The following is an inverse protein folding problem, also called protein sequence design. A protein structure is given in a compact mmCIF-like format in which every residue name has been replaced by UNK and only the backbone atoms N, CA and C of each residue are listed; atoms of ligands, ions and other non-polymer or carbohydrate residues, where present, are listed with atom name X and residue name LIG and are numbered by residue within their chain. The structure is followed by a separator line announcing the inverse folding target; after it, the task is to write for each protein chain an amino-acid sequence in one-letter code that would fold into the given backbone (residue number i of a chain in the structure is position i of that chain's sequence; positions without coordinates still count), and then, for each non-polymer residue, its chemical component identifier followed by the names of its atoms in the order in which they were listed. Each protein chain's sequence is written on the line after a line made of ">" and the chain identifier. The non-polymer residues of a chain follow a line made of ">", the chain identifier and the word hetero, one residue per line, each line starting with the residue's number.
data_IF_687835409189
#
_entry.id   IF_687835409189
#
_cell.length_a   1.000
_cell.length_b   1.000
_cell.length_c   1.000
_cell.angle_alpha   90.00
_cell.angle_beta   90.00
_cell.angle_gamma   90.00
#
_symmetry.space_group_name_H-M   'P 1'
#
loop_
_entity.id
_entity.type
_entity.pdbx_description
1 polymer ?
#
# COMPACT_ATOMS: atom_id res chain seq x y z
N UNK A 1 10.47 -8.58 -11.75
CA UNK A 1 9.16 -8.41 -11.99
C UNK A 1 9.04 -6.78 -12.81
N UNK A 2 8.09 -6.31 -13.56
CA UNK A 2 8.36 -5.25 -14.42
C UNK A 2 7.33 -5.16 -14.51
N UNK A 3 6.86 -3.37 -14.23
CA UNK A 3 5.94 -2.64 -14.36
C UNK A 3 6.08 -1.87 -15.86
N UNK A 4 4.87 -1.37 -16.30
CA UNK A 4 4.59 -0.45 -17.59
C UNK A 4 4.21 0.54 -16.79
N UNK A 5 4.64 2.02 -17.18
CA UNK A 5 3.98 2.99 -17.31
C UNK A 5 4.13 4.01 -18.67
N UNK A 6 3.37 4.70 -18.97
CA UNK A 6 3.25 5.22 -20.56
C UNK A 6 4.33 4.48 -21.14
N UNK A 7 4.17 3.59 -21.91
CA UNK A 7 5.29 2.58 -22.51
C UNK A 7 6.40 2.31 -22.65
N UNK A 8 6.54 3.10 -20.85
CA UNK A 8 8.05 3.02 -20.45
C UNK A 8 7.84 1.62 -19.32
N UNK A 9 8.86 0.72 -19.20
CA UNK A 9 9.28 -0.32 -18.29
C UNK A 9 9.71 -0.25 -17.35
N UNK A 10 9.73 -0.30 -16.18
CA UNK A 10 10.65 -0.26 -14.58
C UNK A 10 10.56 -1.62 -14.56
N UNK A 11 11.83 -2.01 -13.58
CA UNK A 11 11.75 -3.19 -13.35
C UNK A 11 12.06 -2.97 -11.73
N UNK A 12 10.89 -4.05 -11.04
CA UNK A 12 10.87 -4.11 -9.58
C UNK A 12 11.89 -5.07 -8.80
N UNK A 13 12.37 -4.41 -7.62
CA UNK A 13 13.30 -5.06 -6.86
C UNK A 13 13.23 -6.50 -7.31
N UNK A 14 14.49 -7.17 -6.34
CA UNK A 14 14.57 -8.58 -6.75
C UNK A 14 13.77 -9.51 -5.35
N UNK A 15 13.46 -8.81 -4.25
CA UNK A 15 13.27 -9.17 -2.90
C UNK A 15 11.79 -9.17 -3.05
N UNK A 16 10.77 -9.67 -4.10
CA UNK A 16 9.25 -9.55 -3.74
C UNK A 16 8.99 -10.16 -3.51
N UNK A 17 7.88 -10.02 -2.48
CA UNK A 17 6.98 -10.89 -1.06
C UNK A 17 5.87 -12.04 -1.93
N UNK A 18 6.69 -13.43 -1.63
CA UNK A 18 6.33 -14.44 -2.21
C UNK A 18 4.43 -14.21 -1.45
N UNK A 19 3.31 -15.04 -2.12
CA UNK A 19 2.39 -15.49 -1.23
C UNK A 19 2.54 -16.64 -0.48
N UNK A 20 2.43 -16.61 0.94
CA UNK A 20 2.77 -18.09 2.19
C UNK A 20 4.56 -17.39 2.61
N UNK A 21 4.62 -16.06 2.14
CA UNK A 21 5.92 -15.35 2.90
C UNK A 21 5.42 -14.75 4.23
N UNK A 22 6.53 -14.22 4.96
CA UNK A 22 6.33 -13.97 6.48
C UNK A 22 6.10 -12.43 5.41
N UNK A 23 4.91 -11.82 6.14
CA UNK A 23 5.17 -10.16 5.59
C UNK A 23 6.10 -9.51 6.90
N UNK A 24 7.21 -8.40 6.21
CA UNK A 24 7.93 -7.86 6.49
C UNK A 24 7.40 -6.87 7.50
N UNK A 25 7.70 -6.37 9.34
CA UNK A 25 7.50 -5.49 9.12
C UNK A 25 8.48 -4.36 9.11
N UNK A 26 7.21 -2.78 8.35
CA UNK A 26 7.49 -1.40 8.17
C UNK A 26 7.04 -0.19 9.02
N UNK A 27 7.98 0.38 8.89
CA UNK A 27 7.62 1.25 9.65
C UNK A 27 7.38 2.75 8.68
N UNK A 28 5.81 3.33 9.11
CA UNK A 28 5.45 4.10 8.17
C UNK A 28 4.62 5.51 9.04
N UNK A 29 5.65 6.89 8.82
CA UNK A 29 4.36 7.76 9.30
C UNK A 29 3.75 8.39 8.64
N UNK A 30 2.32 8.34 9.19
CA UNK A 30 1.10 8.77 8.75
C UNK A 30 1.11 10.43 8.84
N UNK A 31 -0.20 10.52 8.03
CA UNK A 31 -0.51 11.91 7.60
C UNK A 31 -1.05 12.73 9.13
N UNK A 32 -1.25 11.98 10.12
CA UNK A 32 -1.76 12.50 11.32
C UNK A 32 -0.16 12.53 12.33
N UNK A 33 0.93 12.44 11.60
CA UNK A 33 2.10 12.08 12.40
C UNK A 33 2.56 11.63 12.90
N UNK A 34 1.31 10.30 12.91
CA UNK A 34 1.70 8.85 13.79
C UNK A 34 2.27 8.07 13.18
N UNK A 35 3.77 7.86 13.85
CA UNK A 35 4.40 6.60 13.01
C UNK A 35 3.96 5.22 13.42
N UNK A 36 3.18 4.54 12.45
CA UNK A 36 2.54 2.82 12.88
C UNK A 36 3.31 1.89 12.09
N UNK A 37 3.97 0.85 13.10
CA UNK A 37 4.57 -0.53 12.59
C UNK A 37 3.59 -1.33 11.86
N UNK A 38 3.36 -1.48 10.21
CA UNK A 38 2.57 -2.36 9.29
C UNK A 38 3.57 -3.85 8.84
N UNK A 39 2.33 -4.31 8.62
CA UNK A 39 2.73 -5.76 8.34
C UNK A 39 2.86 -6.39 8.99
N UNK A 40 3.36 -7.96 9.75
CA UNK A 40 3.74 -9.09 10.53
C UNK A 40 2.27 -9.28 11.15
N UNK A 41 2.65 -9.67 12.52
CA UNK A 41 1.67 -10.38 13.23
C UNK A 41 0.45 -8.79 13.84
N UNK A 42 -0.81 -9.14 13.84
CA UNK A 42 -1.35 -7.92 14.25
C UNK A 42 -3.07 -8.72 14.85
N UNK A 43 -3.25 -8.03 15.63
CA UNK A 43 -4.94 -8.61 16.22
C UNK A 43 -6.18 -8.91 14.85
N UNK A 44 -5.85 -8.07 13.73
CA UNK A 44 -6.88 -7.72 12.59
C UNK A 44 -6.15 -8.35 11.46
N UNK A 45 -6.38 -8.64 10.57
CA UNK A 45 -6.16 -8.74 9.30
C UNK A 45 -5.53 -7.48 8.53
N UNK A 46 -4.47 -7.25 7.99
CA UNK A 46 -4.07 -6.34 7.40
C UNK A 46 -4.61 -6.02 5.64
N UNK A 47 -4.84 -4.77 4.96
CA UNK A 47 -4.49 -4.69 3.77
C UNK A 47 -3.78 -3.48 3.22
N UNK A 48 -2.83 -4.05 2.69
CA UNK A 48 -1.86 -2.50 2.30
C UNK A 48 -2.11 -2.09 0.56
N UNK A 49 -2.45 -0.92 0.77
CA UNK A 49 -2.75 -0.58 -0.74
C UNK A 49 -1.55 0.62 -1.26
N UNK A 50 -0.75 0.37 -2.28
CA UNK A 50 0.54 1.28 -2.67
C UNK A 50 -0.07 1.51 -3.97
N UNK A 51 -0.28 3.15 -4.40
CA UNK A 51 -0.61 3.67 -5.37
C UNK A 51 0.34 4.69 -5.66
N UNK A 52 0.56 4.55 -6.97
CA UNK A 52 1.47 5.58 -7.96
C UNK A 52 1.01 6.71 -7.90
N UNK A 53 -0.43 7.13 -8.14
CA UNK A 53 -0.90 8.52 -7.90
C UNK A 53 -2.22 8.23 -7.34
N UNK A 54 -3.13 9.21 -6.98
CA UNK A 54 -3.77 9.40 -6.06
C UNK A 54 -5.01 8.52 -7.02
N UNK A 55 -5.12 9.15 -8.19
CA UNK A 55 -5.97 8.86 -8.96
C UNK A 55 -6.68 7.34 -9.44
N UNK A 56 -5.55 6.88 -8.98
CA UNK A 56 -5.72 5.25 -8.97
C UNK A 56 -6.34 4.65 -7.84
N UNK A 57 -6.72 5.37 -6.94
CA UNK A 57 -7.58 5.27 -5.62
C UNK A 57 -9.25 5.44 -6.24
N UNK A 58 -9.69 4.23 -6.67
CA UNK A 58 -11.50 4.15 -7.18
C UNK A 58 -12.62 3.83 -6.63
N UNK A 59 -13.94 4.76 -6.59
CA UNK A 59 -14.69 4.12 -6.00
C UNK A 59 -15.28 3.16 -5.49
N UNK A 60 -14.65 2.06 -6.81
CA UNK A 60 -14.47 0.38 -6.33
C UNK A 60 -14.11 -0.14 -5.17
N UNK A 61 -12.34 -0.04 -5.43
CA UNK A 61 -11.71 -0.05 -4.43
C UNK A 61 -12.14 0.45 -3.03
N UNK A 62 -12.19 1.78 -2.56
CA UNK A 62 -12.82 2.41 -1.16
C UNK A 62 -14.09 1.19 -1.07
N UNK A 63 -15.06 0.90 -2.00
CA UNK A 63 -16.11 0.09 -1.68
C UNK A 63 -15.75 -1.28 -1.02
N UNK A 64 -14.86 -1.77 -1.70
CA UNK A 64 -14.24 -3.19 -1.70
C UNK A 64 -13.48 -3.02 -0.05
N UNK A 65 -12.89 -1.80 0.18
CA UNK A 65 -12.42 -1.75 1.82
C UNK A 65 -13.09 -1.48 3.01
N UNK A 66 -14.48 -0.82 2.81
CA UNK A 66 -14.90 -0.55 3.71
C UNK A 66 -16.70 -1.20 3.81
N UNK A 67 -16.29 -2.57 2.72
CA UNK A 67 -17.89 -3.17 3.27
C UNK A 67 -17.27 -4.46 3.42
N UNK A 68 -15.78 -4.88 3.60
CA UNK A 68 -15.66 -6.25 4.43
C UNK A 68 -16.49 -5.98 5.41
N UNK A 69 -17.18 -7.19 5.78
CA UNK A 69 -17.73 -7.67 7.02
C UNK A 69 -16.96 -8.33 7.87
N UNK A 70 -15.44 -8.29 7.85
CA UNK A 70 -14.85 -8.87 8.81
C UNK A 70 -14.17 -7.67 8.93
N UNK A 71 -13.68 -7.38 10.83
CA UNK A 71 -12.79 -5.97 10.92
C UNK A 71 -11.38 -6.45 10.51
N UNK A 72 -10.88 -5.14 9.40
CA UNK A 72 -9.47 -5.27 9.15
C UNK A 72 -9.11 -4.08 9.26
N UNK A 73 -7.59 -4.24 9.40
CA UNK A 73 -7.04 -2.75 8.92
C UNK A 73 -6.53 -2.10 7.99
N UNK A 74 -6.75 -1.22 7.41
CA UNK A 74 -6.07 -1.36 6.05
C UNK A 74 -5.43 0.33 5.54
N UNK A 75 -4.14 0.07 4.70
CA UNK A 75 -3.88 1.33 5.06
C UNK A 75 -3.12 1.58 2.87
N UNK A 76 -3.04 3.10 3.29
CA UNK A 76 -3.03 3.62 1.82
C UNK A 76 -1.67 4.29 1.62
N UNK A 77 -0.96 4.27 0.88
CA UNK A 77 0.48 4.49 0.56
C UNK A 77 0.72 4.82 -0.55
N UNK A 78 1.54 6.18 -1.00
CA UNK A 78 1.35 6.94 -2.12
C UNK A 78 2.29 7.79 -2.54
N UNK A 79 3.00 7.69 -3.02
CA UNK A 79 4.30 8.69 -3.52
C UNK A 79 3.71 10.03 -4.22
N UNK A 80 2.95 11.08 -3.51
CA UNK A 80 2.75 12.32 -3.73
C UNK A 80 2.55 13.11 -2.80
N UNK A 81 2.36 13.99 -3.60
CA UNK A 81 2.51 15.51 -2.18
C UNK A 81 1.18 15.00 -1.01
N UNK A 82 1.81 15.42 0.24
CA UNK A 82 0.54 15.08 1.12
C UNK A 82 -0.81 16.48 0.91
N UNK A 83 -0.89 17.22 0.22
CA UNK A 83 -2.21 18.10 -0.06
C UNK A 83 -3.03 17.29 -0.94
N UNK A 84 -2.53 16.05 -1.77
CA UNK A 84 -3.27 15.20 -2.42
C UNK A 84 -3.85 14.45 -1.53
N UNK A 85 -3.39 13.52 -0.66
CA UNK A 85 -3.65 12.78 -0.30
C UNK A 85 -4.52 13.44 0.95
N UNK A 86 -4.48 14.65 1.47
CA UNK A 86 -5.59 15.04 2.29
C UNK A 86 -6.81 15.63 1.46
N UNK A 87 -6.89 15.80 0.25
CA UNK A 87 -8.00 15.69 -0.30
C UNK A 87 -8.83 14.44 -0.80
N UNK A 88 -7.57 13.20 -1.08
CA UNK A 88 -8.44 12.21 -1.06
C UNK A 88 -8.96 11.58 0.06
N UNK A 89 -8.24 11.73 1.46
CA UNK A 89 -8.78 11.51 2.57
C UNK A 89 -10.22 12.08 2.72
N UNK A 90 -10.08 13.48 2.11
CA UNK A 90 -11.59 14.44 2.57
C UNK A 90 -12.50 13.58 1.78
N UNK A 91 -12.54 13.35 0.23
CA UNK A 91 -13.38 13.23 -0.89
C UNK A 91 -13.82 11.75 -0.27
N UNK A 92 -13.15 11.02 0.19
CA UNK A 92 -13.39 9.32 0.32
C UNK A 92 -13.79 9.19 2.25
N UNK A 93 -13.43 10.31 2.43
CA UNK A 93 -13.93 9.93 4.20
C UNK A 93 -13.02 8.96 5.18
N UNK A 94 -11.50 9.38 4.60
CA UNK A 94 -10.60 8.31 5.41
C UNK A 94 -10.00 9.21 6.27
N UNK A 95 -9.53 8.04 7.23
CA UNK A 95 -8.54 8.35 8.65
C UNK A 95 -7.23 9.55 8.22
N UNK A 96 -6.83 10.07 8.79
CA UNK A 96 -5.54 10.59 8.16
C UNK A 96 -4.06 9.52 8.90
N UNK A 97 -4.82 9.00 9.91
CA UNK A 97 -4.16 7.68 10.66
C UNK A 97 -4.23 6.28 9.34
N UNK A 98 -4.32 6.31 8.38
CA UNK A 98 -4.19 5.28 7.90
C UNK A 98 -3.97 5.11 5.94
N UNK A 99 -3.25 7.26 5.80
CA UNK A 99 -3.38 7.38 4.79
C UNK A 99 -1.50 7.99 5.07
N UNK A 100 -0.69 7.53 3.75
CA UNK A 100 0.89 8.16 4.25
C UNK A 100 1.74 8.48 2.74
N UNK A 101 2.12 9.36 2.50
CA UNK A 101 3.54 9.43 1.86
C UNK A 101 4.56 8.97 1.86
N UNK A 102 4.85 8.31 3.35
CA UNK A 102 6.08 7.58 3.37
C UNK A 102 6.12 6.35 3.20
N UNK A 103 6.41 6.51 1.92
CA UNK A 103 6.69 4.77 0.80
C UNK A 103 7.99 4.18 1.44
N UNK A 104 9.03 5.04 1.44
CA UNK A 104 10.48 4.70 1.33
C UNK A 104 10.36 2.97 2.06
N UNK A 105 10.49 3.12 3.58
CA UNK A 105 10.80 1.62 3.79
C UNK A 105 9.64 0.51 3.52
N UNK A 106 8.61 1.17 3.75
CA UNK A 106 7.52 -0.32 2.97
C UNK A 106 8.00 -0.64 1.37
N UNK A 107 7.89 0.18 0.35
CA UNK A 107 8.40 0.00 -0.73
C UNK A 107 9.34 -0.68 -0.95
N UNK A 108 10.81 -0.63 -0.03
CA UNK A 108 11.67 -1.13 -0.35
C UNK A 108 11.55 -2.69 0.69
N UNK A 109 10.74 -2.60 1.52
CA UNK A 109 11.07 -3.68 1.91
C UNK A 109 10.06 -4.99 1.42
N UNK A 110 9.08 -4.48 0.50
CA UNK A 110 7.89 -4.90 -0.18
C UNK A 110 8.09 -5.44 -1.81
N UNK A 111 9.27 -4.51 -2.11
CA UNK A 111 10.16 -4.40 -3.03
C UNK A 111 8.97 -4.23 -4.43
N UNK A 112 8.29 -2.93 -3.93
CA UNK A 112 7.30 -2.44 -5.14
C UNK A 112 7.98 -1.19 -5.35
N UNK A 113 9.29 -0.30 -5.13
CA UNK A 113 9.86 0.45 -5.31
C UNK A 113 10.16 1.03 -6.71
N UNK A 114 9.84 2.16 -7.17
CA UNK A 114 10.22 2.43 -8.45
C UNK A 114 11.80 3.71 -8.37
N UNK A 115 12.37 3.17 -8.89
CA UNK A 115 13.76 3.98 -8.19
C UNK A 115 14.24 4.54 -7.58
N UNK A 116 13.45 4.56 -6.66
CA UNK A 116 13.73 4.67 -5.25
C UNK A 116 12.65 6.04 -5.09
N UNK A 117 11.75 6.76 -6.29
CA UNK A 117 10.92 8.17 -6.10
C UNK A 117 9.45 7.73 -6.24
N UNK A 118 9.06 6.45 -6.47
CA UNK A 118 7.77 6.04 -7.08
C UNK A 118 7.42 4.97 -6.38
N UNK A 119 6.11 4.44 -6.08
CA UNK A 119 5.77 3.22 -5.54
C UNK A 119 5.19 2.81 -7.02
N UNK A 120 4.77 1.62 -7.19
CA UNK A 120 4.09 0.57 -8.47
C UNK A 120 2.91 0.66 -7.42
N UNK A 121 1.63 0.32 -8.19
CA UNK A 121 0.54 -0.28 -7.95
C UNK A 121 0.77 -1.45 -6.68
N UNK A 122 0.31 -1.89 -5.66
CA UNK A 122 -0.17 -2.67 -5.54
C UNK A 122 -0.86 -3.19 -4.20
N UNK A 123 -1.17 -4.32 -4.12
CA UNK A 123 -2.30 -4.65 -3.20
C UNK A 123 -1.76 -6.12 -2.20
N UNK A 124 -1.43 -5.63 -0.76
CA UNK A 124 -0.79 -7.26 -0.01
C UNK A 124 -2.32 -7.59 1.11
N UNK A 125 -2.57 -9.01 1.10
CA UNK A 125 -3.45 -9.02 2.21
C UNK A 125 -2.76 -9.86 3.21
N UNK A 126 -2.42 -9.57 4.24
CA UNK A 126 -1.59 -10.39 5.32
C UNK A 126 -2.85 -10.96 6.43
N UNK A 127 -2.55 -11.90 7.00
CA UNK A 127 -3.52 -12.49 8.06
C UNK A 127 -2.89 -12.04 9.16
N UNK A 128 -3.36 -12.75 10.53
CA UNK A 128 -3.25 -12.16 12.11
C UNK A 128 -2.18 -13.01 12.59
N UNK A 129 -1.73 -13.83 11.36
CA UNK A 129 -0.35 -14.12 11.59
C UNK A 129 1.13 -13.53 11.50
N UNK A 130 0.91 -12.64 10.46
CA UNK A 130 1.55 -11.86 9.57
C UNK A 130 2.66 -12.33 8.28
N UNK A 131 1.64 -13.35 7.88
CA UNK A 131 1.98 -14.64 6.49
C UNK A 131 0.57 -13.53 5.36
N UNK A 132 1.77 -13.32 4.20
CA UNK A 132 0.80 -12.65 3.10
C UNK A 132 -0.05 -14.26 2.30
N UNK A 133 -1.22 -13.58 2.36
CA UNK A 133 -2.19 -14.41 1.92
C UNK A 133 -2.50 -14.27 0.44
N UNK A 134 -2.63 -12.62 0.09
CA UNK A 134 -2.71 -12.43 -1.63
C UNK A 134 -2.28 -11.22 -1.85
N UNK A 135 -1.30 -11.29 -2.81
CA UNK A 135 -1.11 -9.82 -3.66
C UNK A 135 -1.90 -9.55 -4.50
N UNK A 136 -1.60 -8.34 -5.50
CA UNK A 136 -1.83 -8.46 -6.45
C UNK A 136 -0.56 -6.70 -6.91
N UNK A 137 -0.37 -6.90 -8.03
CA UNK A 137 0.94 -6.08 -8.77
C UNK A 137 0.42 -5.64 -10.44
N UNK A 138 -0.23 -5.03 -10.59
CA UNK A 138 -1.15 -4.81 -11.76
C UNK A 138 0.63 -4.73 -12.70
N UNK A 139 0.80 -4.74 -14.00
CA UNK A 139 2.00 -4.79 -14.35
C UNK A 139 1.93 -3.18 -15.20
N UNK A 140 0.77 -3.19 -15.65
CA UNK A 140 0.51 -1.42 -16.14
C UNK A 140 -0.05 -0.60 -14.66
N UNK A 141 0.70 0.25 -14.76
CA UNK A 141 0.23 2.04 -13.71
C UNK A 141 -0.57 2.59 -14.20
#
# INVERSE_FOLDING_TARGET
>A
MEVVFKDTKYILGKKERKIEAEAPASRVKMLNDETKVIGMMAPNVQVMVTLFNVKQYSKELDAVLKNTKKKILFYVIAACPKEELESLASEFELDLGIISNDFGDFSSKYDVNIEDKMVANSLYVIDKEGVVKYKQIPQNL
#
